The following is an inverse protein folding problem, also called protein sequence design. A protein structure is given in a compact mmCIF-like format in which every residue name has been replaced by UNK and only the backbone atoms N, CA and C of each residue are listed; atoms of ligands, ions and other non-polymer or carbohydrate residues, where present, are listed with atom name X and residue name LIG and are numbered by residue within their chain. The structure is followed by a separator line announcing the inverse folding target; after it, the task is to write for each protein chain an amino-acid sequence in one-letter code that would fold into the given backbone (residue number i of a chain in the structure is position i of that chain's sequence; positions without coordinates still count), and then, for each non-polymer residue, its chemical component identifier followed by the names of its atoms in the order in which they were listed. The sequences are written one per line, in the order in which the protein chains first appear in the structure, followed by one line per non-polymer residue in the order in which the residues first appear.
data_IF_999446176478
#
_entry.id   IF_999446176478
#
_cell.length_a   1.000
_cell.length_b   1.000
_cell.length_c   1.000
_cell.angle_alpha   90.00
_cell.angle_beta   90.00
_cell.angle_gamma   90.00
#
_symmetry.space_group_name_H-M   'P 1'
#
loop_
_entity.id
_entity.type
_entity.pdbx_description
1 polymer ?
#
# COMPACT_ATOMS: atom_id res chain seq x y z
N UNK A 1 9.31 -49.32 28.53
CA UNK A 1 9.63 -49.08 27.07
C UNK A 1 9.22 -48.86 26.02
N UNK A 2 7.94 -49.33 26.33
CA UNK A 2 6.59 -48.41 25.14
C UNK A 2 6.00 -47.42 25.87
N UNK A 3 5.88 -46.78 26.96
CA UNK A 3 5.84 -45.41 27.40
C UNK A 3 6.44 -44.26 27.08
N UNK A 4 7.89 -44.66 27.21
CA UNK A 4 8.71 -43.56 26.53
C UNK A 4 8.72 -43.23 25.53
N UNK A 5 8.82 -44.43 24.89
CA UNK A 5 8.48 -44.08 23.25
C UNK A 5 7.55 -43.53 23.05
N UNK A 6 6.62 -43.18 23.41
CA UNK A 6 4.82 -42.57 22.82
C UNK A 6 5.59 -41.15 23.98
N UNK A 7 5.84 -41.58 24.57
CA UNK A 7 6.55 -39.58 25.58
C UNK A 7 7.57 -38.78 24.09
N UNK A 8 8.12 -39.64 23.59
CA UNK A 8 9.67 -39.37 23.16
C UNK A 8 8.57 -38.66 21.43
N UNK A 9 7.55 -39.26 21.01
CA UNK A 9 6.81 -39.63 19.80
C UNK A 9 6.21 -38.24 20.00
N UNK A 10 5.05 -37.96 21.11
CA UNK A 10 4.74 -37.05 21.29
C UNK A 10 5.22 -35.75 21.58
N UNK A 11 6.66 -35.87 22.34
CA UNK A 11 7.29 -34.75 22.24
C UNK A 11 7.73 -34.20 20.79
N UNK A 12 8.44 -35.21 20.28
CA UNK A 12 8.59 -34.79 18.48
C UNK A 12 7.17 -34.93 17.70
N UNK A 13 6.47 -34.90 17.70
CA UNK A 13 4.86 -34.51 17.27
C UNK A 13 4.71 -33.01 17.77
N UNK A 14 4.66 -32.94 18.68
CA UNK A 14 4.86 -31.10 19.56
C UNK A 14 5.82 -30.25 18.64
N UNK A 15 6.82 -30.87 18.43
CA UNK A 15 7.88 -30.02 17.44
C UNK A 15 7.68 -29.81 16.21
N UNK A 16 7.01 -30.89 15.34
CA UNK A 16 6.25 -30.35 13.98
C UNK A 16 5.07 -29.67 13.90
N UNK A 17 4.16 -29.94 15.26
CA UNK A 17 2.85 -28.72 15.27
C UNK A 17 3.14 -27.40 15.67
N UNK A 18 4.76 -27.12 15.81
CA UNK A 18 5.30 -25.93 16.11
C UNK A 18 5.29 -24.97 15.11
N UNK A 19 5.21 -25.65 14.16
CA UNK A 19 5.95 -25.02 12.61
C UNK A 19 4.71 -24.39 11.64
N UNK A 20 3.51 -24.98 12.24
CA UNK A 20 2.49 -25.07 11.16
C UNK A 20 1.30 -23.55 11.48
N UNK A 21 2.02 -22.74 11.62
CA UNK A 21 1.28 -21.14 11.51
C UNK A 21 1.00 -21.09 9.69
N UNK A 22 0.02 -21.66 8.97
CA UNK A 22 -0.16 -21.75 7.97
C UNK A 22 -1.09 -20.27 7.94
N UNK A 23 -0.30 -19.40 7.04
CA UNK A 23 -1.29 -18.15 6.80
C UNK A 23 -0.48 -17.24 5.64
N UNK A 24 -1.17 -17.76 4.59
CA UNK A 24 -0.49 -17.86 3.11
C UNK A 24 -1.30 -16.30 3.19
N UNK A 25 -1.01 -14.97 3.12
CA UNK A 25 -1.53 -14.20 2.75
C UNK A 25 0.34 -12.70 2.85
N UNK A 26 0.25 -12.77 1.46
CA UNK A 26 1.34 -11.50 1.42
C UNK A 26 2.95 -11.44 2.47
N UNK A 27 3.71 -11.44 1.53
CA UNK A 27 5.16 -11.98 2.41
C UNK A 27 5.79 -10.67 3.37
N UNK A 28 5.72 -9.36 3.01
CA UNK A 28 5.33 -8.31 4.55
C UNK A 28 4.79 -9.03 5.63
N UNK A 29 3.47 -9.21 5.07
CA UNK A 29 2.07 -9.52 6.82
C UNK A 29 2.45 -11.28 6.70
N UNK A 30 3.28 -12.23 5.98
CA UNK A 30 3.60 -13.41 6.52
C UNK A 30 5.12 -13.39 7.32
N UNK A 31 5.97 -12.57 7.05
CA UNK A 31 7.30 -12.26 7.75
C UNK A 31 7.52 -11.21 8.55
N UNK A 32 6.57 -10.49 8.97
CA UNK A 32 6.49 -9.88 9.64
C UNK A 32 7.47 -10.01 11.00
N UNK A 33 7.25 -11.03 12.10
CA UNK A 33 8.37 -11.19 12.81
C UNK A 33 9.33 -11.51 12.71
N UNK A 34 9.50 -12.15 11.39
CA UNK A 34 10.83 -12.42 10.90
C UNK A 34 11.59 -10.88 10.23
N UNK A 35 11.10 -9.86 9.84
CA UNK A 35 11.46 -8.82 9.47
C UNK A 35 12.08 -7.94 11.07
N UNK A 36 11.18 -8.08 12.02
CA UNK A 36 11.03 -7.63 13.51
C UNK A 36 12.90 -8.22 14.17
N UNK A 37 12.94 -9.24 13.67
CA UNK A 37 13.71 -10.40 14.56
C UNK A 37 15.52 -9.87 13.28
N UNK A 38 15.28 -9.42 12.21
CA UNK A 38 16.59 -8.66 11.49
C UNK A 38 16.95 -7.45 12.21
N UNK A 39 15.80 -7.06 12.85
CA UNK A 39 16.08 -5.86 13.47
C UNK A 39 16.82 -5.59 14.95
N UNK A 40 17.04 -7.11 15.73
CA UNK A 40 17.23 -7.51 16.66
C UNK A 40 16.71 -7.51 17.58
N UNK A 41 15.22 -7.27 17.19
CA UNK A 41 13.99 -7.72 18.28
C UNK A 41 14.19 -9.75 18.65
N UNK A 42 13.75 -9.77 19.41
CA UNK A 42 13.43 -11.45 20.08
C UNK A 42 12.21 -11.79 19.56
N UNK A 43 11.59 -12.98 19.02
CA UNK A 43 10.52 -13.34 18.86
C UNK A 43 8.93 -12.55 19.04
N UNK A 44 8.92 -12.79 20.68
CA UNK A 44 7.47 -12.52 21.20
C UNK A 44 7.46 -10.88 21.11
N UNK A 45 8.84 -10.43 21.01
CA UNK A 45 8.43 -9.03 20.88
C UNK A 45 8.14 -8.42 19.31
N UNK A 46 9.19 -9.62 18.56
CA UNK A 46 8.74 -9.08 16.87
C UNK A 46 7.53 -9.70 16.60
N UNK A 47 6.36 -10.01 17.05
CA UNK A 47 5.18 -10.30 17.23
C UNK A 47 4.10 -9.41 17.70
N UNK A 48 4.70 -9.00 18.60
CA UNK A 48 3.51 -7.60 19.28
C UNK A 48 3.51 -6.57 18.46
N UNK A 49 4.66 -6.38 17.82
CA UNK A 49 5.56 -5.39 16.91
C UNK A 49 4.89 -5.74 15.68
N UNK A 50 4.60 -6.82 15.13
CA UNK A 50 3.80 -7.40 13.75
C UNK A 50 2.57 -6.83 14.20
N UNK A 51 1.80 -7.36 15.03
CA UNK A 51 0.51 -6.79 15.47
C UNK A 51 0.45 -5.36 15.79
N UNK A 52 0.82 -4.44 15.99
CA UNK A 52 0.96 -3.25 15.91
C UNK A 52 1.14 -2.48 15.03
N UNK A 53 1.83 -3.17 13.78
CA UNK A 53 2.03 -2.33 12.67
C UNK A 53 1.01 -2.99 11.50
N UNK A 54 -0.49 -4.04 12.21
CA UNK A 54 -1.30 -4.59 11.35
C UNK A 54 -2.25 -3.12 11.83
N UNK A 55 -2.32 -2.96 13.00
CA UNK A 55 -3.71 -1.72 13.36
C UNK A 55 -3.12 -0.48 12.81
N UNK A 56 -1.88 -0.37 12.80
CA UNK A 56 -1.35 0.83 12.02
C UNK A 56 -1.66 1.23 10.60
N UNK A 57 -0.85 -0.05 9.51
CA UNK A 57 -1.88 -0.39 8.46
C UNK A 57 -3.21 -0.35 8.20
N UNK A 58 -3.94 -0.92 8.72
CA UNK A 58 -5.42 -0.83 8.82
C UNK A 58 -5.93 0.59 9.20
N UNK A 59 -5.45 1.44 9.99
CA UNK A 59 -6.03 2.96 10.28
C UNK A 59 -5.24 3.77 8.54
N UNK A 60 -4.41 3.64 8.61
CA UNK A 60 -3.31 4.59 7.23
C UNK A 60 -4.23 4.24 5.94
N UNK A 61 -4.44 2.57 5.71
CA UNK A 61 -5.26 2.37 4.56
C UNK A 61 -6.30 3.45 4.69
N UNK A 62 -7.55 3.28 5.78
CA UNK A 62 -8.32 4.12 5.58
C UNK A 62 -8.66 5.16 5.45
N UNK A 63 -7.08 6.14 6.09
CA UNK A 63 -7.01 7.47 5.75
C UNK A 63 -6.75 7.44 4.25
N UNK A 64 -6.15 6.65 3.41
CA UNK A 64 -5.71 6.52 1.83
C UNK A 64 -6.92 6.68 0.77
N UNK A 65 -8.10 6.53 1.58
CA UNK A 65 -9.28 6.58 0.80
C UNK A 65 -10.07 7.93 1.03
N UNK A 66 -9.06 8.88 2.11
CA UNK A 66 -9.59 10.62 2.03
C UNK A 66 -8.91 11.17 1.32
N UNK A 67 -7.68 10.74 1.07
CA UNK A 67 -6.48 11.31 0.01
C UNK A 67 -6.37 11.00 -1.27
N UNK A 68 -6.86 9.60 -1.69
CA UNK A 68 -6.75 9.42 -3.30
C UNK A 68 -7.25 10.36 -4.23
N UNK A 69 -8.30 10.92 -3.77
CA UNK A 69 -9.01 11.58 -4.91
C UNK A 69 -8.61 13.65 -4.83
N UNK A 70 -7.93 13.88 -3.52
CA UNK A 70 -6.88 15.14 -3.54
C UNK A 70 -5.98 15.21 -4.32
N UNK A 71 -5.22 14.28 -4.13
CA UNK A 71 -3.80 13.80 -4.84
C UNK A 71 -3.89 13.31 -5.90
N UNK A 72 -4.42 12.56 -6.39
CA UNK A 72 -4.53 11.79 -7.59
C UNK A 72 -3.74 10.30 -7.04
N UNK A 73 -4.27 9.62 -8.19
CA UNK A 73 -3.68 7.71 -7.92
C UNK A 73 -2.29 7.80 -8.61
N UNK A 74 -1.87 8.76 -10.13
CA UNK A 74 -0.85 8.28 -10.13
C UNK A 74 0.58 8.99 -9.33
N UNK A 75 -0.19 10.10 -8.38
CA UNK A 75 0.61 11.15 -7.70
C UNK A 75 1.15 9.92 -6.46
N UNK A 76 -0.03 9.41 -6.06
CA UNK A 76 0.43 8.70 -4.76
C UNK A 76 0.94 7.26 -4.83
N UNK A 77 1.07 6.51 -6.34
CA UNK A 77 1.82 5.23 -6.53
C UNK A 77 3.34 5.87 -6.61
N UNK A 78 3.20 6.86 -7.43
CA UNK A 78 4.95 7.22 -7.73
C UNK A 78 5.98 7.68 -6.25
N UNK A 79 4.99 8.64 -5.54
CA UNK A 79 5.61 9.01 -4.55
C UNK A 79 5.70 8.09 -3.63
N UNK A 80 4.85 7.10 -3.23
CA UNK A 80 4.49 5.39 -2.55
C UNK A 80 5.66 4.78 -2.69
N UNK A 81 6.50 4.77 -4.34
CA UNK A 81 7.05 4.15 -4.44
C UNK A 81 8.35 4.46 -4.23
N UNK A 82 8.71 5.66 -3.89
CA UNK A 82 10.00 6.56 -3.69
C UNK A 82 10.12 6.34 -2.32
N UNK A 83 9.11 6.45 -1.94
CA UNK A 83 9.55 6.35 -0.16
C UNK A 83 9.35 4.87 0.52
N UNK A 84 9.15 3.78 -0.13
CA UNK A 84 9.04 1.94 -0.09
C UNK A 84 10.44 2.16 -0.04
N UNK A 85 11.09 2.71 -1.02
CA UNK A 85 12.32 2.48 -1.87
C UNK A 85 13.47 2.65 -1.00
N UNK A 86 13.11 3.89 -0.29
CA UNK A 86 13.97 4.99 0.61
C UNK A 86 14.38 3.93 2.04
N UNK A 87 12.84 3.50 2.23
CA UNK A 87 12.72 2.65 3.55
C UNK A 87 13.20 1.69 3.61
N UNK A 88 13.09 0.56 2.61
CA UNK A 88 13.74 -0.51 2.14
C UNK A 88 15.01 -0.60 2.51
N UNK A 89 16.35 0.87 1.76
CA UNK A 89 17.04 1.17 1.55
C UNK A 89 17.83 0.89 3.37
N UNK A 90 16.81 1.88 3.83
CA UNK A 90 17.35 2.07 5.31
C UNK A 90 17.23 1.09 6.28
N UNK A 91 16.46 0.59 5.95
CA UNK A 91 16.19 -1.23 6.33
C UNK A 91 17.68 -1.86 6.30
N UNK A 92 17.78 -1.73 4.95
CA UNK A 92 19.08 -2.40 4.76
C UNK A 92 20.11 -2.24 5.16
N UNK A 93 20.61 -1.06 5.53
CA UNK A 93 21.59 -0.10 6.25
C UNK A 93 21.56 -0.78 7.66
N UNK A 94 20.08 -0.46 8.76
CA UNK A 94 19.81 -0.91 9.98
C UNK A 94 20.48 -2.21 9.95
N UNK A 95 19.77 -3.25 9.17
CA UNK A 95 20.33 -4.22 8.99
C UNK A 95 21.62 -5.47 9.16
N UNK A 96 22.41 -4.20 7.98
CA UNK A 96 24.00 -4.13 8.26
C UNK A 96 24.85 -3.75 9.09
N UNK A 97 23.94 -2.81 9.79
CA UNK A 97 24.74 -2.47 11.18
C UNK A 97 24.70 -3.37 12.71
N UNK A 98 23.53 -4.40 12.42
CA UNK A 98 23.07 -5.00 13.36
C UNK A 98 24.61 -6.45 13.35
N UNK A 99 25.02 -6.58 12.19
CA UNK A 99 25.91 -7.21 12.25
C UNK A 99 27.65 -6.89 12.32
N UNK A 100 27.59 -5.09 12.56
CA UNK A 100 28.63 -5.11 13.33
C UNK A 100 28.77 -4.99 14.64
N UNK A 101 29.94 -5.58 15.27
CA UNK A 101 30.14 -5.72 16.48
C UNK A 101 30.42 -3.68 17.19
N UNK A 102 29.24 -3.66 18.42
CA UNK A 102 29.67 -2.30 18.97
C UNK A 102 28.54 -1.81 19.17
N UNK A 103 27.59 -1.81 17.98
CA UNK A 103 26.48 -1.00 17.96
C UNK A 103 24.96 -1.48 18.81
N UNK A 104 24.67 -0.64 19.85
CA UNK A 104 24.00 -1.13 20.95
C UNK A 104 21.96 -1.45 19.98
N UNK A 105 22.14 -2.46 20.64
CA UNK A 105 20.61 -3.13 20.07
C UNK A 105 19.22 -1.92 19.46
N UNK A 106 19.41 -1.35 20.64
CA UNK A 106 18.56 -0.14 21.04
C UNK A 106 18.55 1.24 19.39
N UNK A 107 19.49 1.19 19.09
CA UNK A 107 20.32 1.85 18.18
C UNK A 107 19.77 1.52 17.28
N UNK A 108 19.28 0.39 16.68
CA UNK A 108 19.03 0.00 15.62
C UNK A 108 17.31 -0.77 15.75
N UNK A 109 16.78 -1.11 16.55
CA UNK A 109 15.51 -1.99 17.42
C UNK A 109 14.40 -0.35 16.72
N UNK A 110 14.96 0.53 17.68
CA UNK A 110 13.98 1.76 17.60
C UNK A 110 13.94 2.23 16.40
N UNK A 111 14.35 3.14 15.47
CA UNK A 111 14.83 3.57 14.02
C UNK A 111 14.18 2.66 12.92
N UNK A 112 14.73 1.50 12.92
CA UNK A 112 14.19 0.26 12.57
C UNK A 112 12.65 -0.13 12.38
N UNK A 113 12.30 0.32 13.34
CA UNK A 113 10.84 -0.25 13.83
C UNK A 113 9.89 1.27 13.53
N UNK A 114 10.40 2.26 13.30
CA UNK A 114 9.96 3.23 12.91
C UNK A 114 9.78 3.53 11.29
N UNK A 115 10.77 3.31 10.92
CA UNK A 115 10.80 3.08 9.31
C UNK A 115 10.24 1.96 8.95
N UNK A 116 10.10 0.56 9.38
CA UNK A 116 9.13 -0.35 8.81
C UNK A 116 7.74 -0.16 8.97
N UNK A 117 6.98 0.72 10.27
CA UNK A 117 5.51 1.27 10.49
C UNK A 117 5.78 2.45 9.45
N UNK A 118 6.72 3.57 9.18
CA UNK A 118 6.63 4.21 8.16
C UNK A 118 6.28 3.81 6.20
N UNK A 119 6.86 2.85 6.07
CA UNK A 119 7.00 1.75 5.29
C UNK A 119 5.48 0.93 4.72
N UNK A 120 5.23 0.81 6.48
CA UNK A 120 3.63 -0.07 5.97
C UNK A 120 2.59 1.03 5.70
N UNK A 121 2.69 2.11 6.39
CA UNK A 121 2.10 3.66 6.32
C UNK A 121 1.94 4.30 4.74
N UNK A 122 3.15 3.71 4.26
CA UNK A 122 2.86 4.19 2.75
C UNK A 122 2.91 3.63 1.71
N UNK A 123 2.77 2.31 2.14
CA UNK A 123 2.26 1.33 1.17
C UNK A 123 0.18 1.25 1.35
N UNK A 124 0.18 1.10 2.18
CA UNK A 124 -1.25 1.78 2.43
C UNK A 124 -1.84 3.03 2.20
N UNK A 125 -1.09 4.05 2.05
CA UNK A 125 -1.83 5.18 1.46
C UNK A 125 -1.19 4.86 -0.23
N UNK A 126 -0.39 4.87 -0.54
CA UNK A 126 0.24 4.99 -2.43
C UNK A 126 -0.14 3.33 -2.71
N UNK A 127 0.06 2.85 -2.83
CA UNK A 127 -0.14 1.33 -3.37
C UNK A 127 -1.08 1.23 -3.18
N UNK A 128 -1.85 0.35 -1.94
CA UNK A 128 -2.53 -1.13 -1.63
C UNK A 128 -4.05 -0.20 -2.70
N UNK A 129 -4.66 0.98 -1.90
CA UNK A 129 -5.62 1.30 -2.27
C UNK A 129 -5.87 1.84 -4.45
N UNK A 130 -4.66 2.24 -4.60
CA UNK A 130 -4.57 2.41 -6.11
C UNK A 130 -4.86 1.92 -6.94
N UNK A 131 -3.99 0.53 -6.73
CA UNK A 131 -3.98 -0.84 -7.64
C UNK A 131 -5.21 -1.31 -7.65
N UNK A 132 -5.86 -1.68 -6.78
CA UNK A 132 -7.77 -1.85 -7.31
C UNK A 132 -8.02 -1.12 -7.52
N UNK A 133 -8.14 0.08 -7.73
CA UNK A 133 -8.85 0.92 -8.01
C UNK A 133 -8.78 1.67 -9.83
N UNK A 134 -6.96 1.71 -10.30
CA UNK A 134 -7.13 1.69 -12.00
C UNK A 134 -7.72 0.63 -12.37
N UNK A 135 -7.80 -0.54 -12.40
CA UNK A 135 -8.27 -0.91 -13.52
C UNK A 135 -9.92 -1.57 -13.53
N UNK A 136 -10.26 -0.76 -12.25
CA UNK A 136 -11.80 -0.19 -12.62
C UNK A 136 -12.14 0.98 -13.39
N UNK A 137 -10.96 2.14 -13.92
CA UNK A 137 -11.37 3.09 -14.11
C UNK A 137 -10.56 2.99 -15.58
N UNK A 138 -9.54 2.04 -15.72
CA UNK A 138 -8.94 1.88 -17.31
C UNK A 138 -9.68 0.87 -17.97
N UNK A 139 -10.61 -0.19 -17.76
CA UNK A 139 -10.98 -1.16 -18.12
C UNK A 139 -12.35 -0.92 -18.74
N UNK A 140 -12.82 -1.06 -20.25
CA UNK A 140 -14.01 -0.58 -20.66
C UNK A 140 -14.71 -1.44 -20.18
N UNK A 141 -16.27 -0.89 -20.45
CA UNK A 141 -16.78 -1.72 -18.81
C UNK A 141 -17.21 -3.36 -19.87
N UNK A 142 -17.28 -3.45 -21.32
CA UNK A 142 -17.49 -4.83 -21.54
C UNK A 142 -16.00 -5.80 -21.35
N UNK A 143 -15.53 -5.30 -21.00
CA UNK A 143 -14.33 -6.31 -20.94
C UNK A 143 -13.64 -5.86 -19.50
N UNK A 144 -14.01 -5.29 -18.48
CA UNK A 144 -13.60 -4.80 -17.38
C UNK A 144 -13.43 -6.59 -16.23
N UNK A 145 -15.03 -7.39 -16.22
CA UNK A 145 -14.31 -8.30 -16.14
C UNK A 145 -13.40 -9.37 -15.93
N UNK A 146 -12.96 -9.44 -17.35
CA UNK A 146 -12.01 -10.27 -18.15
C UNK A 146 -10.47 -9.62 -17.77
N UNK A 147 -10.74 -8.15 -17.89
CA UNK A 147 -9.36 -7.89 -17.43
C UNK A 147 -8.96 -7.77 -15.89
N UNK A 148 -9.93 -7.64 -15.14
CA UNK A 148 -10.10 -7.73 -13.82
C UNK A 148 -9.55 -9.15 -13.40
N UNK A 149 -10.17 -9.90 -13.88
CA UNK A 149 -9.95 -11.57 -13.63
C UNK A 149 -7.97 -11.79 -13.99
N UNK A 150 -7.76 -11.67 -15.29
CA UNK A 150 -6.40 -11.40 -15.54
C UNK A 150 -5.43 -10.73 -14.53
N UNK A 151 -5.83 -9.66 -13.93
CA UNK A 151 -5.08 -9.06 -12.81
C UNK A 151 -5.16 -9.76 -11.33
N UNK A 152 -6.39 -10.40 -11.21
CA UNK A 152 -6.11 -10.90 -9.83
C UNK A 152 -5.14 -11.95 -10.17
N UNK A 153 -5.21 -13.39 -11.43
CA UNK A 153 -4.56 -14.47 -11.39
C UNK A 153 -3.09 -13.87 -11.40
N UNK A 154 -2.44 -12.46 -11.85
CA UNK A 154 -0.93 -12.20 -12.27
C UNK A 154 -0.57 -11.93 -11.30
N UNK A 155 -1.81 -10.97 -10.13
CA UNK A 155 -1.25 -10.35 -8.64
C UNK A 155 -1.08 -11.84 -7.86
N UNK A 156 -2.11 -13.07 -8.12
CA UNK A 156 -2.20 -14.23 -7.59
C UNK A 156 -0.92 -15.49 -7.33
N UNK A 157 -0.26 -15.21 -8.63
CA UNK A 157 1.05 -15.64 -8.91
C UNK A 157 2.11 -15.08 -9.11
N UNK A 158 2.29 -13.51 -8.34
CA UNK A 158 2.88 -12.71 -8.11
C UNK A 158 3.59 -12.78 -6.47
N UNK A 159 1.86 -13.29 -5.67
CA UNK A 159 2.24 -13.47 -4.81
C UNK A 159 2.88 -15.07 -4.11
N UNK A 160 2.24 -15.94 -4.64
CA UNK A 160 2.57 -17.02 -4.69
C UNK A 160 4.29 -17.25 -5.15
N UNK A 161 4.86 -16.40 -6.04
CA UNK A 161 6.20 -17.11 -6.16
C UNK A 161 6.98 -15.69 -4.59
N UNK A 162 6.10 -14.77 -4.54
CA UNK A 162 7.04 -13.97 -3.25
C UNK A 162 7.09 -14.51 -2.53
N UNK A 163 5.78 -15.56 -1.98
CA UNK A 163 5.86 -16.43 -0.64
C UNK A 163 6.82 -17.57 -0.63
N UNK A 164 7.09 -17.95 -1.68
CA UNK A 164 8.51 -19.35 -1.87
C UNK A 164 9.37 -18.55 -2.04
N UNK A 165 9.43 -17.49 -2.71
CA UNK A 165 10.79 -17.17 -2.77
C UNK A 165 11.63 -15.98 -1.51
N UNK A 166 10.42 -15.54 -0.45
CA UNK A 166 11.30 -15.27 0.54
C UNK A 166 11.76 -15.91 1.45
N UNK A 167 11.25 -16.93 2.12
CA UNK A 167 11.66 -17.80 3.27
C UNK A 167 13.47 -18.35 2.56
N UNK A 168 13.45 -18.79 1.77
CA UNK A 168 15.28 -19.11 0.85
C UNK A 168 15.77 -17.77 1.12
N UNK A 169 15.29 -16.18 0.64
CA UNK A 169 15.65 -15.02 0.64
C UNK A 169 15.77 -15.24 2.34
N UNK A 170 15.19 -15.40 2.98
CA UNK A 170 15.72 -14.98 4.29
C UNK A 170 17.04 -15.82 5.09
N UNK A 171 17.06 -17.13 4.38
CA UNK A 171 18.50 -18.38 4.60
C UNK A 171 19.34 -17.72 4.00
N UNK A 172 19.41 -17.05 2.73
CA UNK A 172 20.39 -17.09 2.22
C UNK A 172 21.34 -15.49 2.38
N UNK A 173 19.67 -14.60 2.24
CA UNK A 173 20.62 -13.10 2.11
C UNK A 173 20.01 -12.02 3.22
N UNK A 174 19.35 -12.78 4.30
CA UNK A 174 19.21 -12.17 5.45
C UNK A 174 18.73 -10.54 5.25
N UNK A 175 19.58 -9.85 5.44
CA UNK A 175 18.88 -8.11 5.73
C UNK A 175 19.34 -7.63 3.97
N UNK A 176 20.13 -8.60 2.98
CA UNK A 176 19.99 -8.11 1.92
C UNK A 176 19.10 -7.88 0.94
N UNK A 177 17.89 -9.04 1.79
CA UNK A 177 16.54 -8.95 0.90
C UNK A 177 15.63 -7.65 1.34
N UNK A 178 15.99 -6.98 2.03
CA UNK A 178 15.43 -5.36 1.51
C UNK A 178 16.16 -4.57 0.79
N UNK A 179 17.10 -4.84 0.57
CA UNK A 179 17.55 -4.38 -1.02
C UNK A 179 17.19 -5.00 -2.15
N UNK A 180 16.91 -6.05 -2.29
CA UNK A 180 16.05 -6.60 -3.11
C UNK A 180 14.44 -5.99 -3.35
N UNK A 181 13.64 -5.51 -2.04
CA UNK A 181 12.73 -5.31 -1.94
C UNK A 181 12.84 -3.42 -2.25
N UNK A 182 13.64 -2.64 -1.92
CA UNK A 182 13.84 -1.82 -2.82
C UNK A 182 14.52 -1.22 -4.26
N UNK A 183 14.64 -2.54 -5.03
CA UNK A 183 14.94 -2.70 -6.24
C UNK A 183 13.58 -2.82 -7.05
N UNK A 184 12.99 -3.48 -6.59
CA UNK A 184 11.33 -4.04 -6.93
C UNK A 184 10.43 -2.84 -6.79
N UNK A 185 10.60 -1.90 -5.80
CA UNK A 185 9.83 -1.25 -5.37
C UNK A 185 10.05 0.01 -6.50
N UNK A 186 11.53 0.44 -6.72
CA UNK A 186 11.90 1.52 -7.37
C UNK A 186 11.69 1.19 -9.04
N UNK A 187 11.79 0.12 -8.98
CA UNK A 187 11.09 -0.33 -10.85
C UNK A 187 9.78 -0.21 -10.95
N UNK A 188 8.97 -0.40 -9.69
CA UNK A 188 7.43 -0.67 -9.78
C UNK A 188 6.92 1.00 -9.93
N UNK A 189 7.78 1.88 -9.10
CA UNK A 189 7.80 3.66 -9.58
C UNK A 189 7.69 3.97 -10.82
N UNK A 190 9.24 3.47 -10.84
CA UNK A 190 9.48 3.72 -12.81
C UNK A 190 8.50 3.31 -13.72
N UNK A 191 8.04 2.15 -13.93
CA UNK A 191 7.05 1.49 -14.26
C UNK A 191 5.75 2.20 -14.55
N UNK A 192 5.33 2.99 -13.12
CA UNK A 192 3.69 3.10 -13.08
C UNK A 192 4.45 4.46 -13.72
N UNK A 193 5.21 5.74 -13.43
CA UNK A 193 5.92 6.69 -13.85
C UNK A 193 5.68 7.02 -15.20
N UNK A 194 6.23 5.79 -16.21
CA UNK A 194 5.98 5.84 -17.68
C UNK A 194 4.74 5.52 -18.23
N UNK A 195 4.31 4.41 -17.41
CA UNK A 195 3.05 4.02 -17.96
C UNK A 195 2.05 3.61 -17.66
N UNK A 196 1.69 4.39 -16.29
CA UNK A 196 0.52 4.65 -15.44
C UNK A 196 -0.31 5.84 -15.74
N UNK A 197 -1.48 6.43 -16.64
CA UNK A 197 -1.97 7.54 -16.87
C UNK A 197 -2.72 8.19 -15.10
N UNK A 198 -3.18 9.22 -15.88
CA UNK A 198 -3.15 9.79 -14.24
C UNK A 198 -5.03 9.81 -14.63
N UNK A 199 -5.88 8.85 -13.56
CA UNK A 199 -6.98 8.04 -13.98
C UNK A 199 -7.97 9.29 -12.93
N UNK A 200 -7.43 9.44 -11.78
CA UNK A 200 -8.33 10.53 -11.00
C UNK A 200 -8.73 12.27 -11.32
N UNK A 201 -10.20 12.32 -10.99
CA UNK A 201 -10.78 13.46 -11.25
C UNK A 201 -11.45 13.76 -12.64
N UNK A 202 -11.68 12.61 -13.61
CA UNK A 202 -12.33 12.49 -14.77
C UNK A 202 -13.60 11.57 -14.96
N UNK A 203 -14.34 11.60 -15.46
CA UNK A 203 -15.23 10.50 -15.77
C UNK A 203 -15.02 9.29 -15.98
N UNK A 204 -15.56 7.72 -15.95
CA UNK A 204 -15.04 6.97 -16.75
C UNK A 204 -14.81 6.94 -18.44
N UNK A 205 -16.31 7.66 -18.87
CA UNK A 205 -16.11 8.27 -20.39
C UNK A 205 -14.75 8.59 -20.93
N UNK A 206 -14.52 9.80 -19.86
CA UNK A 206 -13.38 10.31 -20.61
C UNK A 206 -11.75 9.78 -19.93
N UNK A 207 -11.81 9.09 -19.43
CA UNK A 207 -10.42 7.90 -19.69
C UNK A 207 -10.59 7.35 -20.78
N UNK A 208 -11.79 6.36 -20.74
CA UNK A 208 -11.99 5.36 -21.87
C UNK A 208 -11.42 6.75 -23.35
N UNK A 209 -11.91 7.58 -23.52
CA UNK A 209 -11.86 8.19 -24.78
C UNK A 209 -10.08 8.46 -24.82
N UNK A 210 -9.43 8.71 -23.41
CA UNK A 210 -8.19 8.86 -23.62
C UNK A 210 -7.35 7.72 -23.91
N UNK A 211 -7.55 6.69 -23.55
CA UNK A 211 -7.08 5.16 -24.32
C UNK A 211 -7.49 5.12 -25.32
N UNK A 212 -8.38 5.29 -26.23
CA UNK A 212 -8.49 5.18 -27.83
C UNK A 212 -8.10 6.12 -28.44
N UNK A 213 -7.34 7.69 -28.23
CA UNK A 213 -6.84 8.85 -28.93
C UNK A 213 -5.46 7.66 -28.53
N UNK A 214 -4.65 7.32 -27.44
CA UNK A 214 -3.79 6.69 -27.51
C UNK A 214 -3.16 5.38 -28.61
N UNK A 215 -4.30 4.61 -28.70
CA UNK A 215 -4.34 3.47 -29.61
C UNK A 215 -4.46 3.86 -30.87
N UNK A 216 -5.00 5.12 -30.97
CA UNK A 216 -5.12 5.45 -33.26
C UNK A 216 -3.36 5.76 -32.93
N UNK A 217 -2.86 6.77 -31.69
CA UNK A 217 -1.38 7.30 -32.33
C UNK A 217 0.06 6.23 -32.28
N UNK A 218 -0.78 4.73 -31.61
CA UNK A 218 0.31 3.83 -31.77
C UNK A 218 1.30 3.91 -30.62
N UNK A 219 1.10 4.89 -29.70
CA UNK A 219 1.93 5.36 -28.24
C UNK A 219 1.42 4.71 -27.12
N UNK A 220 1.48 3.21 -26.39
CA UNK A 220 1.60 2.82 -25.15
C UNK A 220 2.23 3.65 -23.85
N UNK A 221 2.75 4.40 -24.19
CA UNK A 221 3.70 5.36 -23.65
C UNK A 221 3.09 6.54 -23.19
N UNK A 222 3.32 6.93 -22.12
CA UNK A 222 1.80 8.09 -21.37
C UNK A 222 2.74 9.71 -22.00
N UNK A 223 2.64 9.91 -23.07
CA UNK A 223 2.82 10.68 -23.64
C UNK A 223 2.15 11.82 -23.33
N UNK A 224 2.96 13.64 -23.14
CA UNK A 224 2.12 14.60 -22.89
C UNK A 224 1.92 15.06 -24.79
N UNK A 225 0.40 14.75 -24.90
CA UNK A 225 -0.24 15.04 -26.04
C UNK A 225 0.30 16.24 -26.21
N UNK A 226 0.07 16.71 -27.52
CA UNK A 226 1.29 17.56 -27.69
C UNK A 226 0.51 19.01 -28.69
N UNK A 227 -0.63 18.88 -27.87
CA UNK A 227 -1.82 20.21 -28.26
C UNK A 227 -2.32 21.07 -27.32
N UNK A 228 -1.19 21.00 -26.49
CA UNK A 228 -1.49 22.55 -25.51
C UNK A 228 -2.86 22.53 -24.54
N UNK A 229 -3.23 21.64 -24.69
CA UNK A 229 -4.73 21.33 -23.67
C UNK A 229 -4.52 19.47 -22.98
N UNK A 230 -3.38 19.91 -22.06
CA UNK A 230 -3.72 20.67 -21.11
C UNK A 230 -2.80 20.31 -19.87
N UNK A 231 -1.84 20.95 -19.44
CA UNK A 231 -0.66 21.37 -18.78
C UNK A 231 -1.45 21.03 -17.13
N UNK A 232 -2.49 21.79 -17.08
CA UNK A 232 -3.13 20.99 -15.69
C UNK A 232 -4.34 20.78 -16.83
N UNK A 233 -5.03 20.06 -16.34
CA UNK A 233 -6.67 19.11 -16.65
C UNK A 233 -7.62 20.58 -16.54
N UNK A 234 -8.68 21.10 -17.27
CA UNK A 234 -9.21 21.67 -16.92
C UNK A 234 -10.46 20.96 -15.76
N UNK A 235 -10.44 21.96 -14.64
CA UNK A 235 -11.62 21.19 -14.04
C UNK A 235 -12.75 21.51 -15.54
N UNK A 236 -13.32 20.76 -15.27
CA UNK A 236 -14.59 20.67 -16.37
C UNK A 236 -15.53 21.88 -15.74
N UNK A 237 -15.97 22.79 -16.21
CA UNK A 237 -16.75 23.62 -15.32
C UNK A 237 -17.88 23.01 -14.85
N UNK A 238 -18.23 23.97 -13.60
CA UNK A 238 -19.55 23.37 -12.67
C UNK A 238 -20.26 23.28 -13.14
N UNK A 239 -20.91 23.54 -14.32
CA UNK A 239 -21.84 23.57 -14.69
C UNK A 239 -23.05 22.63 -14.83
N UNK A 240 -22.85 21.34 -14.18
CA UNK A 240 -24.21 20.08 -14.31
C UNK A 240 -23.53 19.38 -12.99
N UNK A 241 -24.18 19.37 -12.22
CA UNK A 241 -24.07 19.02 -10.92
C UNK A 241 -24.34 17.24 -11.07
N UNK A 242 -23.28 16.59 -11.82
CA UNK A 242 -23.03 15.30 -11.64
C UNK A 242 -22.08 15.10 -10.67
N UNK A 243 -22.44 14.83 -9.46
CA UNK A 243 -22.14 14.63 -7.88
C UNK A 243 -20.94 13.44 -8.22
N UNK A 244 -20.70 12.85 -8.99
CA UNK A 244 -19.55 11.71 -9.36
C UNK A 244 -17.83 12.33 -9.19
N UNK A 245 -17.98 13.57 -9.26
CA UNK A 245 -16.75 14.41 -9.59
C UNK A 245 -16.08 14.73 -8.39
N UNK A 246 -17.43 14.95 -7.75
CA UNK A 246 -16.88 15.97 -5.76
C UNK A 246 -15.88 14.90 -4.81
N UNK A 247 -14.99 15.03 -4.25
CA UNK A 247 -13.93 14.70 -3.60
C UNK A 247 -14.82 13.97 -2.46
N UNK A 248 -14.63 12.47 -2.16
CA UNK A 248 -15.30 12.12 -0.64
C UNK A 248 -15.71 12.90 0.46
N UNK A 249 -14.29 13.82 0.76
CA UNK A 249 -14.54 15.05 1.48
C UNK A 249 -15.27 15.73 1.47
N UNK A 250 -15.08 16.54 0.06
CA UNK A 250 -16.08 17.71 -0.30
C UNK A 250 -18.01 17.38 0.02
N UNK A 251 -18.31 15.74 -0.32
CA UNK A 251 -19.11 15.29 -0.31
C UNK A 251 -20.16 14.78 1.35
N UNK A 252 -18.77 14.66 2.01
CA UNK A 252 -18.79 14.68 3.56
C UNK A 252 -19.43 15.91 4.00
N UNK A 253 -18.30 17.07 3.72
CA UNK A 253 -18.95 18.19 3.97
C UNK A 253 -20.23 18.79 3.56
N UNK A 254 -20.53 18.55 2.39
CA UNK A 254 -22.12 18.89 2.26
C UNK A 254 -22.97 17.94 2.92
N UNK A 255 -22.76 16.72 3.06
CA UNK A 255 -23.67 16.00 3.65
C UNK A 255 -23.46 16.54 5.21
N UNK A 256 -22.27 16.81 5.65
CA UNK A 256 -22.82 17.45 7.18
C UNK A 256 -23.47 18.65 7.16
N UNK A 257 -23.42 19.38 6.06
CA UNK A 257 -24.21 20.64 5.63
C UNK A 257 -25.32 20.61 5.60
N UNK A 258 -26.18 19.72 4.86
CA UNK A 258 -27.69 19.20 4.53
C UNK A 258 -27.78 18.82 5.85
N UNK A 259 -27.03 18.05 6.68
CA UNK A 259 -27.24 17.29 7.84
C UNK A 259 -27.28 18.11 9.51
N UNK A 260 -27.18 19.94 9.00
CA UNK A 260 -27.48 20.69 9.55
C UNK A 260 -26.15 21.10 10.58
N UNK A 261 -24.94 20.29 10.21
CA UNK A 261 -23.90 20.28 11.25
C UNK A 261 -22.92 21.39 10.44
N UNK A 262 -22.60 22.64 11.37
CA UNK A 262 -21.73 23.67 10.59
C UNK A 262 -20.06 23.24 11.06
N UNK A 263 -19.70 22.96 10.52
CA UNK A 263 -17.95 22.55 10.34
C UNK A 263 -17.63 23.94 10.56
N UNK A 264 -17.03 24.21 11.43
CA UNK A 264 -16.32 25.82 11.51
C UNK A 264 -14.89 25.89 11.85
N UNK A 265 -13.74 25.65 11.62
CA UNK A 265 -12.90 25.77 11.44
C UNK A 265 -11.82 27.24 11.61
N UNK A 266 -11.78 27.39 12.73
CA UNK A 266 -11.25 28.65 13.21
C UNK A 266 -10.43 28.29 14.53
N UNK A 267 -8.77 28.67 14.07
CA UNK A 267 -7.77 28.68 14.92
C UNK A 267 -7.56 27.32 15.10
N UNK A 268 -6.90 26.40 13.45
CA UNK A 268 -6.69 24.92 13.95
C UNK A 268 -6.95 24.00 14.86
N UNK A 269 -8.45 24.19 15.19
CA UNK A 269 -9.45 23.17 15.82
C UNK A 269 -10.51 22.81 15.17
N UNK A 270 -10.61 21.75 15.31
CA UNK A 270 -12.09 21.31 14.55
C UNK A 270 -13.26 21.45 15.44
N UNK A 271 -14.08 21.99 15.55
CA UNK A 271 -15.29 21.72 16.32
C UNK A 271 -16.43 21.35 15.62
N UNK A 272 -16.98 20.18 15.69
CA UNK A 272 -18.10 19.56 15.31
C UNK A 272 -19.21 20.23 15.76
N UNK A 273 -19.84 21.24 15.45
CA UNK A 273 -21.25 21.78 16.19
C UNK A 273 -22.54 20.78 16.18
N UNK A 274 -23.11 20.35 16.95
CA UNK A 274 -24.48 19.55 16.89
C UNK A 274 -25.68 20.71 16.83
N UNK A 275 -26.40 20.05 15.44
CA UNK A 275 -27.96 21.08 15.33
C UNK A 275 -28.35 20.83 16.57
N UNK A 276 -28.88 22.37 17.00
CA UNK A 276 -29.60 22.60 18.42
C UNK A 276 -31.03 22.07 17.73
N UNK A 277 -31.43 21.11 18.69
CA UNK A 277 -33.05 20.70 18.49
C UNK A 277 -34.21 21.90 18.97
N UNK A 278 -34.27 22.47 17.55
CA UNK A 278 -35.43 23.36 18.93
C UNK A 278 -36.56 22.85 19.21
N UNK A 279 -37.49 23.42 20.01
CA UNK A 279 -38.43 23.18 20.62
C UNK A 279 -39.09 23.12 20.02
#
# INVERSE_FOLDING_TARGET
MSMEREKDAKSALKDIHGDEDGKSYGAVSVYGPQIFELLSFETRKAEYLTLGNYISYFCFMTFAWLLIDVVGRRKLMVWGSIGLSVSFLLLTLFGGLNEVSGVPDLAIEIPGSIILFAATAIFGIGWLATVWLIPTEIYPSAARAQGSAISVIVWGLANFAVTLLTPIGFNNLKYWLFLVFAATNTFAGWWTWKYCPESGGRSFEENQEFFESAAKEGSWAVQKVDDGKFKSMPKGDDEEGNGERAPLLGRMFELAYILGYEIQIRNRQVQVVLPRCGK
#
